data_IF_674744883802
#
_entry.id   IF_674744883802
#
_cell.length_a   1.000
_cell.length_b   1.000
_cell.length_c   1.000
_cell.angle_alpha   90.00
_cell.angle_beta   90.00
_cell.angle_gamma   90.00
#
_symmetry.space_group_name_H-M   'P 1'
#
loop_
_entity.id
_entity.type
_entity.pdbx_description
1 polymer ?
#
# COMPACT_ATOMS: atom_id res chain seq x y z
N UNK A 1 -18.14 -25.67 25.86
CA UNK A 1 -18.12 -26.01 24.17
C UNK A 1 -17.28 -24.78 23.00
N UNK A 2 -18.72 -24.24 22.56
CA UNK A 2 -18.25 -23.45 21.59
C UNK A 2 -17.71 -22.34 21.85
N UNK A 3 -17.32 -21.44 23.32
CA UNK A 3 -16.14 -20.85 23.81
C UNK A 3 -14.87 -21.48 24.00
N UNK A 4 -15.03 -22.44 24.37
CA UNK A 4 -13.16 -23.85 24.24
C UNK A 4 -13.12 -24.05 22.42
N UNK A 5 -13.98 -24.25 21.59
CA UNK A 5 -14.01 -25.07 20.47
C UNK A 5 -13.37 -23.38 19.60
N UNK A 6 -13.40 -21.70 19.97
CA UNK A 6 -13.54 -20.65 19.56
C UNK A 6 -11.84 -20.63 20.12
N UNK A 7 -11.48 -20.47 21.73
CA UNK A 7 -10.34 -20.40 22.36
C UNK A 7 -9.39 -21.62 21.49
N UNK A 8 -9.45 -22.58 21.60
CA UNK A 8 -8.47 -23.65 20.68
C UNK A 8 -8.86 -23.25 19.42
N UNK A 9 -8.98 -22.98 18.44
CA UNK A 9 -9.41 -22.77 17.09
C UNK A 9 -8.58 -21.14 16.82
N UNK A 10 -9.10 -20.15 17.80
CA UNK A 10 -7.83 -18.91 17.75
C UNK A 10 -6.84 -19.01 18.21
N UNK A 11 -6.16 -19.77 18.83
CA UNK A 11 -4.60 -20.05 18.97
C UNK A 11 -4.11 -20.40 18.25
N UNK A 12 -4.97 -21.83 17.51
CA UNK A 12 -4.36 -22.44 16.17
C UNK A 12 -4.50 -21.56 15.17
N UNK A 13 -5.10 -20.50 15.00
CA UNK A 13 -5.21 -19.36 13.98
C UNK A 13 -3.94 -19.02 13.33
N UNK A 14 -3.92 -18.24 15.46
CA UNK A 14 -1.73 -17.23 15.24
C UNK A 14 -1.42 -17.83 15.25
N UNK A 15 -0.91 -19.32 15.02
CA UNK A 15 0.22 -20.39 15.04
C UNK A 15 0.07 -20.27 13.75
N UNK A 16 -1.15 -20.83 12.46
CA UNK A 16 -1.38 -20.53 11.19
C UNK A 16 -0.59 -19.28 11.03
N UNK A 17 -1.23 -18.31 11.16
CA UNK A 17 -0.90 -16.55 10.45
C UNK A 17 0.72 -16.60 10.71
N UNK A 18 1.09 -16.71 11.86
CA UNK A 18 2.45 -16.42 11.95
C UNK A 18 3.31 -17.63 10.92
N UNK A 19 3.40 -18.41 10.68
CA UNK A 19 4.04 -19.26 10.00
C UNK A 19 3.28 -19.31 8.50
N UNK A 20 2.63 -18.68 8.16
CA UNK A 20 1.89 -18.12 6.98
C UNK A 20 2.79 -16.75 6.56
N UNK A 21 3.01 -15.99 7.64
CA UNK A 21 3.91 -14.80 7.24
C UNK A 21 5.13 -15.20 7.22
N UNK A 22 5.77 -16.06 7.77
CA UNK A 22 6.87 -16.70 7.07
C UNK A 22 7.02 -17.14 5.86
N UNK A 23 6.11 -17.71 5.45
CA UNK A 23 5.88 -18.74 4.02
C UNK A 23 6.10 -17.78 3.17
N UNK A 24 5.12 -16.45 3.34
CA UNK A 24 5.14 -15.20 2.31
C UNK A 24 6.68 -14.73 2.68
N UNK A 25 7.66 -14.18 3.48
CA UNK A 25 8.61 -13.96 3.23
C UNK A 25 9.51 -14.51 2.57
N UNK A 26 9.40 -16.32 2.64
CA UNK A 26 10.20 -17.17 1.76
C UNK A 26 9.53 -16.54 0.02
N UNK A 27 8.24 -17.38 -0.22
CA UNK A 27 7.86 -16.41 -1.42
C UNK A 27 8.82 -15.46 -2.11
N UNK A 28 8.47 -13.83 -1.16
CA UNK A 28 8.72 -13.07 -1.72
C UNK A 28 10.28 -13.10 -1.54
N UNK A 29 11.25 -14.05 -1.25
CA UNK A 29 12.43 -14.09 -1.67
C UNK A 29 12.76 -14.50 -2.80
N UNK A 30 11.97 -15.65 -3.18
CA UNK A 30 12.27 -16.64 -4.47
C UNK A 30 11.75 -15.06 -5.74
N UNK A 31 10.55 -14.92 -5.71
CA UNK A 31 9.97 -13.59 -6.44
C UNK A 31 11.17 -13.10 -6.79
N UNK A 32 11.38 -12.14 -5.73
CA UNK A 32 12.72 -11.61 -6.04
C UNK A 32 13.87 -12.09 -6.68
N UNK A 33 14.80 -13.26 -6.33
CA UNK A 33 15.48 -13.86 -6.73
C UNK A 33 15.56 -14.52 -8.57
N UNK A 34 14.26 -14.67 -8.35
CA UNK A 34 13.85 -14.83 -10.23
C UNK A 34 13.49 -13.77 -10.65
N UNK A 35 13.38 -12.50 -9.96
CA UNK A 35 13.21 -11.12 -10.92
C UNK A 35 14.52 -10.39 -11.25
N UNK A 36 15.42 -11.05 -10.46
CA UNK A 36 16.93 -10.28 -10.68
C UNK A 36 17.57 -11.40 -11.56
N UNK A 37 17.48 -13.11 -11.71
CA UNK A 37 17.82 -13.24 -13.10
C UNK A 37 17.53 -13.13 -14.14
N UNK A 38 15.90 -13.06 -14.42
CA UNK A 38 14.90 -12.29 -15.55
C UNK A 38 15.94 -11.30 -15.81
N UNK A 39 16.34 -9.94 -15.10
CA UNK A 39 17.03 -9.21 -15.33
C UNK A 39 18.11 -9.05 -16.03
N UNK A 40 19.20 -10.09 -15.83
CA UNK A 40 20.24 -10.66 -15.73
C UNK A 40 20.81 -11.73 -17.07
N UNK A 41 19.18 -12.24 -17.40
CA UNK A 41 19.27 -13.58 -18.57
C UNK A 41 20.56 -13.82 -19.41
N UNK A 42 21.09 -12.42 -19.85
CA UNK A 42 21.67 -12.54 -20.98
C UNK A 42 23.33 -13.08 -20.58
N UNK A 43 23.73 -12.67 -19.19
CA UNK A 43 24.57 -12.76 -18.80
C UNK A 43 24.61 -14.26 -18.58
N UNK A 44 23.54 -14.67 -17.54
CA UNK A 44 23.49 -16.14 -17.10
C UNK A 44 23.81 -16.92 -18.27
N UNK A 45 22.76 -16.82 -19.90
CA UNK A 45 23.37 -17.80 -20.59
C UNK A 45 24.75 -17.71 -21.41
N UNK A 46 25.26 -16.50 -20.86
CA UNK A 46 26.61 -16.79 -21.86
C UNK A 46 27.65 -17.11 -21.14
N UNK A 47 27.41 -17.23 -19.49
CA UNK A 47 28.29 -18.30 -18.80
C UNK A 47 27.85 -19.62 -18.22
N UNK A 48 26.55 -20.02 -19.01
CA UNK A 48 25.77 -21.17 -18.50
C UNK A 48 25.51 -21.86 -17.28
N UNK A 49 25.09 -20.46 -15.76
CA UNK A 49 25.13 -20.49 -14.49
C UNK A 49 22.89 -21.03 -14.35
N UNK A 50 22.55 -21.50 -15.48
CA UNK A 50 21.12 -21.80 -15.23
C UNK A 50 21.05 -23.33 -14.53
N UNK A 51 22.00 -24.09 -14.16
CA UNK A 51 22.29 -24.91 -13.08
C UNK A 51 22.08 -24.94 -11.98
N UNK A 52 23.55 -23.72 -11.37
CA UNK A 52 23.49 -23.34 -10.11
C UNK A 52 22.40 -22.31 -9.72
N UNK A 53 22.05 -21.70 -10.63
CA UNK A 53 20.79 -20.73 -10.33
C UNK A 53 19.55 -21.32 -10.13
N UNK A 54 19.39 -22.39 -10.61
CA UNK A 54 18.13 -23.42 -10.57
C UNK A 54 18.06 -23.96 -9.30
N UNK A 55 19.68 -24.95 -9.02
CA UNK A 55 19.54 -25.39 -7.29
C UNK A 55 19.12 -24.45 -6.90
N UNK A 56 20.04 -23.24 -6.68
CA UNK A 56 19.17 -22.06 -5.56
C UNK A 56 17.88 -21.91 -5.35
N UNK A 57 17.10 -22.02 -6.57
CA UNK A 57 15.93 -21.55 -6.40
C UNK A 57 15.14 -22.75 -5.90
N UNK A 58 15.36 -23.80 -6.04
CA UNK A 58 14.80 -24.90 -5.52
C UNK A 58 15.04 -25.12 -4.35
N UNK A 59 16.09 -24.58 -3.64
CA UNK A 59 16.74 -24.53 -2.63
C UNK A 59 15.46 -24.00 -1.55
N UNK A 60 15.38 -23.06 -1.74
CA UNK A 60 14.04 -21.70 -1.63
C UNK A 60 13.09 -22.49 -1.26
N UNK A 61 12.42 -22.71 -3.01
CA UNK A 61 11.50 -23.57 -3.28
C UNK A 61 10.74 -25.10 -1.67
N UNK A 62 12.02 -25.58 -2.18
CA UNK A 62 11.84 -26.98 -1.14
C UNK A 62 11.40 -26.12 0.38
N UNK A 63 11.76 -25.46 0.85
CA UNK A 63 11.64 -24.56 2.48
C UNK A 63 10.56 -24.07 2.09
N UNK A 64 9.84 -23.24 1.37
CA UNK A 64 8.69 -22.67 0.93
C UNK A 64 7.48 -23.98 1.33
N UNK A 65 7.63 -25.35 0.33
CA UNK A 65 6.99 -26.20 0.20
C UNK A 65 6.67 -26.47 1.97
N UNK A 66 7.80 -26.91 2.35
CA UNK A 66 7.96 -27.23 3.98
C UNK A 66 6.96 -26.19 4.35
N UNK A 67 7.03 -25.08 4.87
CA UNK A 67 6.15 -24.35 5.39
C UNK A 67 4.72 -24.38 4.86
N UNK A 68 4.56 -24.77 3.67
CA UNK A 68 3.55 -24.52 3.04
C UNK A 68 2.41 -25.88 3.84
N UNK A 69 3.21 -27.01 3.40
CA UNK A 69 3.16 -28.57 4.55
C UNK A 69 2.23 -28.30 5.89
N UNK A 70 3.19 -27.31 7.10
CA UNK A 70 3.04 -27.24 8.43
C UNK A 70 1.64 -26.31 8.31
N UNK A 71 1.47 -25.42 7.20
CA UNK A 71 0.14 -24.87 7.40
C UNK A 71 -0.93 -25.59 6.86
N UNK A 72 -0.83 -26.61 5.57
CA UNK A 72 -2.07 -27.05 5.71
C UNK A 72 -2.31 -28.66 7.03
N UNK A 73 -1.21 -29.45 7.71
CA UNK A 73 -1.29 -30.19 8.34
C UNK A 73 -2.24 -28.79 9.39
N UNK A 74 -1.35 -28.13 10.29
CA UNK A 74 -2.64 -26.89 10.98
C UNK A 74 -3.95 -26.96 10.79
N UNK A 75 -4.10 -26.71 9.62
CA UNK A 75 -5.30 -26.45 9.16
C UNK A 75 -6.83 -27.47 8.94
N UNK A 76 -5.99 -28.43 8.93
CA UNK A 76 -6.66 -29.76 8.61
C UNK A 76 -6.96 -30.16 10.22
N UNK A 77 -5.73 -30.20 11.22
CA UNK A 77 -6.14 -29.89 13.04
C UNK A 77 -7.69 -29.68 13.07
N UNK A 78 -7.57 -27.91 12.37
CA UNK A 78 -8.55 -26.95 12.70
C UNK A 78 -9.84 -27.46 12.26
N UNK A 79 -10.07 -28.18 11.17
CA UNK A 79 -11.08 -28.60 10.35
C UNK A 79 -11.73 -29.98 10.95
N UNK A 80 -10.77 -30.93 12.03
CA UNK A 80 -11.23 -31.92 12.31
C UNK A 80 -12.03 -31.15 13.72
N UNK A 81 -11.31 -30.17 14.47
CA UNK A 81 -12.20 -29.80 15.82
C UNK A 81 -13.11 -29.43 15.44
N UNK A 82 -13.51 -28.41 14.69
CA UNK A 82 -14.77 -28.11 13.76
C UNK A 82 -15.61 -29.12 13.76
N UNK A 83 -15.70 -30.53 12.70
CA UNK A 83 -16.17 -31.64 12.79
C UNK A 83 -16.79 -32.07 13.93
N UNK A 84 -15.66 -32.39 15.11
CA UNK A 84 -16.16 -32.81 16.25
C UNK A 84 -16.92 -32.24 17.25
N UNK A 85 -17.03 -30.62 17.12
CA UNK A 85 -17.91 -29.87 17.92
C UNK A 85 -19.11 -30.08 17.85
N UNK A 86 -20.33 -30.45 17.10
CA UNK A 86 -21.22 -30.69 17.19
C UNK A 86 -21.79 -32.15 18.30
N UNK A 87 -21.08 -32.79 17.43
CA UNK A 87 -20.88 -34.17 18.72
C UNK A 87 -20.87 -34.10 19.56
N UNK A 88 -19.59 -33.49 19.71
CA UNK A 88 -19.29 -33.68 21.34
C UNK A 88 -20.36 -32.45 22.46
N UNK A 89 -21.01 -31.33 21.29
CA UNK A 89 -22.32 -30.59 22.07
C UNK A 89 -23.15 -31.39 22.34
N UNK A 90 -23.92 -32.63 21.65
CA UNK A 90 -24.85 -33.39 21.99
C UNK A 90 -24.33 -34.45 22.50
N UNK A 91 -23.73 -34.94 22.80
CA UNK A 91 -23.02 -35.45 23.90
C UNK A 91 -22.98 -35.07 25.36
N UNK A 92 -22.93 -34.13 25.67
CA UNK A 92 -22.99 -33.29 26.63
C UNK A 92 -24.40 -32.84 27.13
N UNK A 93 -25.05 -32.52 25.95
CA UNK A 93 -26.49 -32.51 26.58
C UNK A 93 -27.17 -33.18 26.75
N UNK A 94 -26.61 -34.62 26.11
CA UNK A 94 -27.28 -35.72 26.50
C UNK A 94 -27.01 -36.68 27.68
N UNK A 95 -25.80 -36.86 28.27
CA UNK A 95 -25.18 -36.98 29.48
C UNK A 95 -25.98 -35.64 30.73
N UNK A 96 -25.72 -34.69 30.57
CA UNK A 96 -26.32 -33.62 31.39
C UNK A 96 -27.86 -33.83 31.66
N UNK A 97 -28.31 -34.07 30.33
CA UNK A 97 -30.09 -34.14 30.54
C UNK A 97 -29.96 -35.91 31.46
N UNK A 98 -29.64 -37.18 31.24
CA UNK A 98 -29.48 -37.92 32.35
C UNK A 98 -29.10 -37.85 33.44
N UNK A 99 -27.97 -37.21 33.20
CA UNK A 99 -27.79 -36.73 35.42
C UNK A 99 -29.02 -36.19 35.94
N UNK A 100 -29.56 -35.63 35.17
CA UNK A 100 -30.64 -34.63 35.90
C UNK A 100 -31.69 -35.59 36.16
N UNK A 101 -31.62 -36.86 36.12
CA UNK A 101 -32.72 -37.86 36.38
C UNK A 101 -33.70 -37.87 34.97
N UNK A 102 -33.89 -37.41 34.46
CA UNK A 102 -34.67 -37.17 32.73
C UNK A 102 -34.39 -38.81 32.00
N UNK A 103 -35.10 -39.44 31.74
CA UNK A 103 -35.31 -40.52 30.35
C UNK A 103 -34.98 -39.87 29.01
N UNK A 104 -34.06 -40.40 28.99
CA UNK A 104 -34.03 -40.29 27.24
C UNK A 104 -35.15 -41.09 26.27
N UNK A 105 -35.99 -40.12 25.51
CA UNK A 105 -36.84 -40.63 24.72
C UNK A 105 -36.10 -40.56 23.19
N UNK A 106 -36.20 -41.04 22.45
CA UNK A 106 -35.81 -41.41 20.89
C UNK A 106 -36.37 -40.21 20.10
N UNK A 107 -37.71 -39.79 20.13
CA UNK A 107 -38.11 -38.86 19.61
C UNK A 107 -37.11 -37.56 19.91
N UNK A 108 -37.19 -36.99 20.97
CA UNK A 108 -36.47 -36.12 21.83
C UNK A 108 -35.01 -35.73 21.44
N UNK A 109 -34.40 -36.53 21.46
CA UNK A 109 -32.71 -37.03 21.06
C UNK A 109 -32.69 -36.35 19.50
N UNK A 110 -33.71 -37.02 19.29
CA UNK A 110 -34.14 -36.63 16.91
C UNK A 110 -33.88 -35.05 17.08
N UNK A 111 -34.96 -34.74 17.59
CA UNK A 111 -35.12 -33.22 17.38
C UNK A 111 -34.12 -32.01 18.29
N UNK A 112 -33.61 -32.67 18.89
CA UNK A 112 -32.66 -31.76 19.75
C UNK A 112 -31.38 -32.09 18.78
N UNK A 113 -31.12 -32.68 18.47
CA UNK A 113 -30.15 -33.27 17.33
C UNK A 113 -29.91 -32.34 15.68
N UNK A 114 -31.41 -32.47 15.51
CA UNK A 114 -31.83 -31.90 14.63
C UNK A 114 -31.86 -29.93 14.32
N UNK A 115 -32.04 -29.14 15.47
CA UNK A 115 -32.35 -28.01 16.11
C UNK A 115 -30.44 -27.40 16.16
N UNK A 116 -29.46 -28.47 16.76
CA UNK A 116 -28.16 -28.29 16.90
C UNK A 116 -27.62 -28.27 15.58
N UNK A 117 -27.69 -29.26 14.49
CA UNK A 117 -27.63 -29.16 13.48
C UNK A 117 -27.84 -27.44 12.70
N UNK A 118 -29.08 -27.25 13.17
CA UNK A 118 -29.39 -26.11 12.17
C UNK A 118 -29.00 -24.75 12.44
N UNK A 119 -29.19 -24.96 14.09
CA UNK A 119 -27.70 -23.60 14.55
C UNK A 119 -26.57 -23.65 14.17
N UNK A 120 -25.90 -24.19 13.73
CA UNK A 120 -24.46 -24.39 13.16
C UNK A 120 -24.08 -23.32 12.43
N UNK A 121 -25.10 -23.46 11.59
CA UNK A 121 -25.18 -21.95 10.28
C UNK A 121 -24.85 -20.64 11.12
N UNK A 122 -25.98 -20.50 11.42
CA UNK A 122 -26.12 -18.63 12.53
C UNK A 122 -25.19 -18.85 13.23
N UNK A 123 -24.39 -19.51 14.09
CA UNK A 123 -23.18 -19.50 15.02
C UNK A 123 -22.32 -19.21 14.28
N UNK A 124 -21.71 -19.76 13.25
CA UNK A 124 -20.67 -19.95 12.49
C UNK A 124 -20.68 -18.37 11.21
N UNK A 125 -21.92 -17.89 10.64
CA UNK A 125 -22.27 -16.71 10.23
C UNK A 125 -22.29 -15.86 10.97
N UNK A 126 -22.06 -15.76 11.88
CA UNK A 126 -22.13 -14.69 13.37
C UNK A 126 -20.61 -13.77 13.43
N UNK A 127 -19.60 -14.53 13.65
CA UNK A 127 -18.37 -14.23 13.74
C UNK A 127 -17.58 -13.27 12.17
N UNK A 128 -18.33 -14.46 11.25
CA UNK A 128 -18.09 -14.21 9.83
C UNK A 128 -18.72 -12.92 9.49
N UNK A 129 -19.83 -12.66 9.70
CA UNK A 129 -20.12 -11.00 9.64
C UNK A 129 -19.74 -9.58 10.23
N UNK A 130 -19.59 -10.16 11.94
CA UNK A 130 -18.69 -9.34 12.53
C UNK A 130 -17.55 -8.88 11.54
N UNK A 131 -16.71 -9.74 11.63
CA UNK A 131 -15.26 -9.73 10.05
C UNK A 131 -15.41 -8.33 9.25
N UNK A 132 -16.87 -9.23 8.87
CA UNK A 132 -16.74 -8.41 6.88
C UNK A 132 -17.44 -6.67 7.43
N UNK A 133 -18.28 -6.63 8.85
CA UNK A 133 -18.52 -5.49 9.46
C UNK A 133 -16.92 -4.34 9.28
N UNK A 134 -16.37 -4.72 10.23
CA UNK A 134 -14.60 -4.54 10.79
C UNK A 134 -14.23 -4.09 8.96
N UNK A 135 -13.40 -5.13 8.34
CA UNK A 135 -12.82 -5.47 6.84
C UNK A 135 -13.58 -4.14 6.59
N UNK A 136 -15.15 -3.74 6.35
CA UNK A 136 -15.76 -3.39 5.76
C UNK A 136 -15.43 -1.20 6.21
N UNK A 137 -15.34 -1.00 7.52
CA UNK A 137 -15.16 0.13 7.95
C UNK A 137 -13.93 0.44 8.11
N UNK A 138 -12.98 -0.59 7.94
CA UNK A 138 -11.65 0.09 7.27
C UNK A 138 -11.61 0.61 6.26
N UNK A 139 -12.41 -0.22 5.39
CA UNK A 139 -11.99 0.01 3.41
C UNK A 139 -12.69 1.31 4.04
N UNK A 140 -13.49 1.40 4.31
CA UNK A 140 -14.12 2.92 4.20
C UNK A 140 -13.74 4.09 4.89
N UNK A 141 -12.99 4.04 5.62
CA UNK A 141 -11.77 5.10 6.57
C UNK A 141 -10.94 4.90 5.44
N UNK A 142 -10.04 4.03 4.77
CA UNK A 142 -9.23 4.68 3.47
C UNK A 142 -9.35 5.34 2.58
N UNK A 143 -11.15 4.88 2.22
CA UNK A 143 -11.43 5.72 0.94
C UNK A 143 -11.75 7.12 1.83
N UNK A 144 -12.22 7.31 2.60
CA UNK A 144 -12.18 8.90 2.93
C UNK A 144 -10.70 9.20 2.95
N UNK A 145 -10.13 8.92 3.82
CA UNK A 145 -8.54 9.24 3.41
C UNK A 145 -8.04 9.79 2.08
N UNK A 146 -8.40 9.15 1.24
CA UNK A 146 -8.10 8.95 -0.69
C UNK A 146 -8.90 10.46 -0.78
N UNK A 147 -10.02 10.60 -0.71
CA UNK A 147 -10.97 11.70 -0.99
C UNK A 147 -10.78 13.06 -0.47
N UNK A 148 -9.96 12.54 0.47
CA UNK A 148 -9.93 14.08 1.54
C UNK A 148 -8.35 14.43 1.34
N UNK A 149 -7.82 13.85 0.22
CA UNK A 149 -6.29 14.45 -0.10
C UNK A 149 -6.30 15.58 -0.86
N UNK A 150 -5.32 16.74 -0.62
CA UNK A 150 -4.84 18.07 -1.79
C UNK A 150 -5.33 17.34 -3.70
N UNK A 151 -6.24 17.65 -3.65
CA UNK A 151 -6.46 18.02 -5.22
C UNK A 151 -5.16 18.55 -6.33
N UNK A 152 -4.24 18.60 -7.19
CA UNK A 152 -3.57 18.61 -7.75
C UNK A 152 -3.92 20.23 -8.70
N UNK A 153 -4.16 21.35 -8.24
CA UNK A 153 -4.92 22.46 -9.07
C UNK A 153 -3.92 22.36 -10.48
N UNK A 154 -4.52 21.89 -11.47
CA UNK A 154 -3.65 21.92 -13.37
C UNK A 154 -4.22 23.73 -13.40
N UNK A 155 -3.14 24.21 -13.15
CA UNK A 155 -2.79 26.06 -13.92
C UNK A 155 -2.86 25.41 -15.68
N UNK A 156 -4.18 25.44 -15.91
CA UNK A 156 -4.08 25.62 -17.50
C UNK A 156 -3.34 26.99 -17.80
N UNK A 157 -2.39 26.79 -18.55
CA UNK A 157 -1.13 28.16 -19.25
C UNK A 157 -2.09 28.19 -20.27
N UNK A 158 -3.43 28.94 -20.53
CA UNK A 158 -3.95 29.28 -21.57
C UNK A 158 -2.62 30.36 -22.35
N UNK A 159 -2.32 29.82 -24.03
CA UNK A 159 -1.56 30.61 -24.11
C UNK A 159 -1.99 31.78 -25.43
N UNK A 160 -1.71 32.99 -24.86
CA UNK A 160 -2.42 34.28 -24.83
C UNK A 160 -1.66 34.12 -26.50
N UNK A 161 -2.42 33.28 -27.65
CA UNK A 161 -1.76 33.92 -29.16
C UNK A 161 -2.46 35.35 -29.12
N UNK A 162 -2.02 36.05 -28.85
CA UNK A 162 -2.16 37.74 -29.57
C UNK A 162 -1.61 37.80 -30.93
N UNK A 163 -2.36 37.17 -31.64
CA UNK A 163 -2.20 37.94 -33.19
C UNK A 163 -3.02 39.23 -33.61
N UNK A 164 -1.55 40.17 -33.25
CA UNK A 164 -1.75 41.66 -33.52
C UNK A 164 -1.51 41.91 -35.04
N UNK A 165 -2.33 42.30 -35.45
CA UNK A 165 -2.52 42.89 -37.30
C UNK A 165 -1.32 44.12 -37.44
N UNK A 166 -0.83 44.14 -38.17
CA UNK A 166 0.24 45.48 -37.93
C UNK A 166 -0.36 46.23 -39.21
N UNK A 167 -0.03 47.72 -38.73
CA UNK A 167 -0.31 48.88 -39.05
C UNK A 167 0.78 49.82 -39.18
N UNK A 168 1.45 50.95 -39.81
CA UNK A 168 2.83 51.37 -39.30
C UNK A 168 2.73 53.12 -39.31
N UNK A 169 3.49 53.89 -38.88
CA UNK A 169 4.22 54.91 -39.09
C UNK A 169 3.78 56.47 -38.42
N UNK A 170 4.96 56.62 -38.03
CA UNK A 170 5.42 57.81 -38.06
C UNK A 170 5.25 59.05 -37.21
N UNK A 171 5.95 59.29 -35.90
CA UNK A 171 7.26 61.14 -35.77
C UNK A 171 6.10 62.42 -35.56
N UNK A 172 5.97 62.65 -34.13
CA UNK A 172 6.91 64.16 -34.09
C UNK A 172 6.87 64.62 -32.81
N UNK A 173 8.22 65.45 -32.22
CA UNK A 173 9.21 65.93 -30.94
C UNK A 173 7.73 66.79 -30.23
N UNK A 174 8.70 67.20 -29.12
CA UNK A 174 7.70 67.76 -27.96
C UNK A 174 7.04 69.54 -27.56
N UNK A 175 6.49 69.91 -26.96
CA UNK A 175 7.42 70.34 -25.91
C UNK A 175 6.27 70.51 -24.47
N UNK A 176 6.64 70.62 -23.10
CA UNK A 176 6.49 70.10 -22.20
C UNK A 176 5.72 71.87 -21.19
N UNK A 177 5.60 72.13 -19.79
CA UNK A 177 4.22 71.40 -19.16
C UNK A 177 3.36 72.67 -18.42
N UNK A 178 1.98 72.40 -17.86
CA UNK A 178 1.60 72.85 -16.96
C UNK A 178 0.15 72.14 -16.42
N UNK A 179 0.31 70.63 -15.06
CA UNK A 179 -0.49 71.11 -13.67
C UNK A 179 -2.04 71.03 -14.19
N UNK A 180 -2.54 69.75 -13.79
CA UNK A 180 -3.58 69.47 -12.69
C UNK A 180 -4.62 68.55 -13.04
N UNK A 181 -4.43 67.42 -12.03
CA UNK A 181 -5.44 66.68 -11.76
C UNK A 181 -6.85 66.10 -12.39
N UNK A 182 -7.46 64.89 -13.03
CA UNK A 182 -8.10 64.13 -11.97
C UNK A 182 -7.85 62.53 -12.56
N UNK A 183 -8.08 61.12 -11.67
CA UNK A 183 -8.40 59.75 -12.01
C UNK A 183 -8.19 59.11 -12.62
N UNK A 184 -7.88 57.94 -12.03
CA UNK A 184 -7.44 56.35 -12.48
C UNK A 184 -6.29 56.02 -12.87
N UNK A 185 -5.67 54.94 -12.12
CA UNK A 185 -4.33 54.02 -12.73
C UNK A 185 -3.71 53.80 -11.72
N UNK A 186 -3.36 52.59 -11.52
CA UNK A 186 -2.94 51.28 -10.58
C UNK A 186 -1.08 51.87 -10.55
N UNK A 187 -0.53 51.63 -9.53
CA UNK A 187 0.83 51.01 -9.26
C UNK A 187 1.08 51.14 -7.74
N UNK A 188 1.34 49.55 -7.55
CA UNK A 188 1.96 49.26 -5.89
C UNK A 188 3.37 48.91 -6.13
N UNK A 189 3.80 50.06 -5.54
CA UNK A 189 5.61 49.53 -5.32
C UNK A 189 5.44 48.76 -3.97
N UNK A 190 6.62 47.56 -3.99
CA UNK A 190 7.08 47.26 -2.64
C UNK A 190 6.28 47.53 -1.08
N UNK A 191 5.97 45.94 -0.67
CA UNK A 191 5.71 46.27 1.00
C UNK A 191 6.05 44.60 1.20
N UNK A 192 7.22 44.38 1.60
CA UNK A 192 7.79 43.27 2.46
C UNK A 192 6.60 42.47 2.66
N UNK A 193 6.62 40.67 2.44
CA UNK A 193 5.71 40.09 3.03
C UNK A 193 7.10 38.94 3.92
N UNK A 194 7.39 39.41 5.00
CA UNK A 194 8.37 38.09 5.77
C UNK A 194 7.75 37.00 5.73
N UNK A 195 8.25 35.80 5.16
CA UNK A 195 8.07 34.55 5.62
C UNK A 195 8.86 34.06 6.77
N UNK A 196 8.56 35.10 8.18
CA UNK A 196 9.12 33.84 9.41
C UNK A 196 9.52 32.56 8.87
N UNK A 197 10.40 32.28 8.54
CA UNK A 197 10.56 30.46 8.49
C UNK A 197 11.75 30.50 9.58
N UNK A 198 11.81 29.78 10.58
CA UNK A 198 12.73 29.50 11.25
C UNK A 198 14.24 29.57 11.23
N UNK A 199 14.95 30.13 12.40
CA UNK A 199 16.23 30.50 11.91
C UNK A 199 16.80 29.66 13.16
N UNK A 200 16.97 28.35 12.50
CA UNK A 200 17.72 27.15 13.19
C UNK A 200 18.60 26.23 12.16
N UNK A 201 18.49 26.55 10.85
CA UNK A 201 19.03 25.57 9.69
C UNK A 201 20.14 26.53 8.72
N UNK A 202 21.31 25.73 9.21
CA UNK A 202 22.26 26.86 8.26
C UNK A 202 21.68 26.69 6.36
N UNK A 203 22.14 27.57 5.88
CA UNK A 203 21.55 27.76 4.43
C UNK A 203 22.95 26.94 3.79
N UNK A 204 21.71 25.45 2.92
CA UNK A 204 22.40 24.90 1.42
C UNK A 204 23.48 25.42 1.03
N UNK A 205 24.84 25.09 1.56
CA UNK A 205 25.94 25.05 0.40
C UNK A 205 26.01 24.27 -0.70
N UNK A 206 25.48 24.95 -1.79
CA UNK A 206 25.68 23.99 -2.91
C UNK A 206 27.24 24.09 -3.26
N UNK A 207 27.62 22.81 -3.05
CA UNK A 207 29.53 22.71 -3.89
C UNK A 207 29.60 22.96 -5.04
N UNK A 208 30.26 24.11 -4.98
CA UNK A 208 30.97 25.02 -6.28
C UNK A 208 30.89 23.70 -7.78
N UNK A 209 30.04 23.96 -8.76
CA UNK A 209 30.91 23.07 -10.06
C UNK A 209 30.46 22.13 -10.64
N UNK A 210 28.70 22.30 -10.42
CA UNK A 210 27.99 21.83 -11.60
C UNK A 210 26.42 22.54 -11.41
N UNK A 211 26.41 23.67 -12.71
CA UNK A 211 25.30 24.43 -12.82
C UNK A 211 24.95 23.41 -14.65
N UNK A 212 23.75 22.87 -14.74
CA UNK A 212 23.28 22.88 -15.95
C UNK A 212 22.78 24.32 -16.51
N UNK A 213 23.54 24.44 -17.44
CA UNK A 213 23.91 26.45 -18.33
C UNK A 213 23.01 25.94 -19.53
N UNK A 214 21.90 26.38 -19.91
CA UNK A 214 21.22 26.26 -21.30
C UNK A 214 21.32 27.10 -21.97
N UNK A 215 22.16 27.66 -22.50
CA UNK A 215 22.40 29.11 -23.40
C UNK A 215 22.22 28.70 -25.14
N UNK A 216 20.93 28.88 -25.25
CA UNK A 216 20.97 28.96 -26.70
C UNK A 216 20.81 27.33 -27.56
N UNK A 217 20.42 26.60 -27.15
CA UNK A 217 20.01 25.08 -27.49
C UNK A 217 20.75 24.08 -27.31
N UNK A 218 21.90 24.29 -27.06
CA UNK A 218 23.28 23.78 -26.84
C UNK A 218 23.61 22.93 -25.31
N UNK A 219 23.71 21.71 -25.40
CA UNK A 219 23.65 20.94 -24.26
C UNK A 219 25.53 20.44 -23.97
N UNK A 220 26.47 20.93 -22.53
CA UNK A 220 27.39 20.67 -22.35
C UNK A 220 27.38 19.53 -21.63
N UNK A 221 28.60 18.27 -21.29
CA UNK A 221 28.20 16.84 -20.95
C UNK A 221 29.47 17.33 -20.24
N UNK A 222 30.07 16.54 -19.20
CA UNK A 222 31.51 16.34 -18.24
C UNK A 222 31.56 14.88 -18.10
N UNK A 223 32.84 14.18 -18.40
CA UNK A 223 32.64 12.78 -18.15
C UNK A 223 32.56 12.37 -16.84
N UNK A 224 32.61 10.63 -17.13
CA UNK A 224 32.29 9.97 -16.39
C UNK A 224 32.91 9.67 -14.89
N UNK A 225 32.76 9.49 -14.20
CA UNK A 225 33.17 9.76 -12.43
C UNK A 225 32.94 10.83 -11.50
N UNK A 226 32.22 11.61 -11.96
CA UNK A 226 31.78 12.75 -10.84
C UNK A 226 30.26 12.45 -10.71
N UNK A 227 30.23 11.62 -9.63
CA UNK A 227 29.19 11.58 -8.75
C UNK A 227 27.89 12.17 -9.17
N UNK A 228 27.32 11.42 -10.88
CA UNK A 228 26.52 11.85 -11.21
C UNK A 228 24.61 11.01 -10.28
N UNK A 229 25.12 9.48 -9.67
CA UNK A 229 24.12 9.21 -9.35
C UNK A 229 23.07 9.74 -8.25
N UNK A 230 24.22 10.00 -7.28
CA UNK A 230 23.49 11.03 -6.26
C UNK A 230 23.09 12.10 -6.44
N UNK A 231 23.06 12.99 -7.41
CA UNK A 231 22.20 14.21 -7.83
C UNK A 231 20.31 13.71 -8.65
N UNK A 232 20.91 12.61 -8.94
CA UNK A 232 19.92 12.28 -9.82
C UNK A 232 18.51 11.75 -8.66
N UNK A 233 19.18 11.41 -7.35
CA UNK A 233 18.00 11.14 -6.27
C UNK A 233 17.33 12.27 -6.07
N UNK A 234 17.85 13.52 -5.72
CA UNK A 234 17.24 14.51 -4.95
C UNK A 234 16.51 15.12 -5.76
N UNK A 235 16.38 15.28 -7.16
CA UNK A 235 15.58 15.97 -7.54
C UNK A 235 14.50 15.36 -8.46
N UNK A 236 14.15 14.37 -8.20
CA UNK A 236 12.78 13.31 -7.94
C UNK A 236 12.49 13.49 -7.03
N UNK A 237 13.03 13.71 -5.52
CA UNK A 237 12.44 13.73 -4.65
C UNK A 237 11.34 14.76 -4.12
N UNK A 238 11.71 16.13 -5.00
CA UNK A 238 10.96 17.23 -4.81
C UNK A 238 9.80 17.35 -5.58
N UNK A 239 9.56 16.09 -6.86
CA UNK A 239 8.65 16.44 -7.49
C UNK A 239 7.36 15.29 -7.03
N UNK A 240 7.59 14.88 -5.47
CA UNK A 240 6.55 14.29 -4.55
C UNK A 240 6.01 14.30 -3.55
N UNK A 241 6.40 15.68 -3.05
CA UNK A 241 5.36 16.61 -1.68
C UNK A 241 4.68 17.47 -2.47
#
# INVERSE_FOLDING_TARGET
MVVVIALTSGNLARRIGRTRREMVKMTGKRVKLETEILQGIRIVKLYAWERVLEERVSEIRRAEVRQLGRILFLTAITWLFQFCGPVLIAAVVFVLYVSLGNTLSVEKTFTVLAFLNLLRVPLALWPMAMKNVSDGLTSIGRLQQYLQRQEIEHKVVTKHDTHQPATPTATTRPPVPSADYSEAGTVTPATEVSTVHDLDSPPPVLPNGVALEVTNGVFYWAPPGAGKEERRGVVVRQAHR
#
